data_IF_682116530448
#
_entry.id   IF_682116530448
#
_cell.length_a   1.000
_cell.length_b   1.000
_cell.length_c   1.000
_cell.angle_alpha   90.00
_cell.angle_beta   90.00
_cell.angle_gamma   90.00
#
_symmetry.space_group_name_H-M   'P 1'
#
loop_
_entity.id
_entity.type
_entity.pdbx_description
1 polymer ?
#
# COMPACT_ATOMS: atom_id res chain seq x y z
N UNK A 1 -37.19 -37.07 -7.43
CA UNK A 1 -37.48 -35.76 -6.78
C UNK A 1 -36.36 -35.76 -5.81
N UNK A 2 -35.31 -34.53 -6.58
CA UNK A 2 -34.15 -33.88 -6.19
C UNK A 2 -34.26 -32.38 -6.76
N UNK A 3 -35.05 -31.75 -5.40
CA UNK A 3 -34.61 -30.56 -5.36
C UNK A 3 -34.64 -30.23 -3.72
N UNK A 4 -33.03 -30.24 -3.24
CA UNK A 4 -32.78 -29.00 -2.21
C UNK A 4 -31.26 -28.59 -3.27
N UNK A 5 -31.55 -27.36 -3.14
CA UNK A 5 -31.66 -25.68 -2.73
C UNK A 5 -29.95 -25.97 -2.83
N UNK A 6 -29.38 -25.15 -3.78
CA UNK A 6 -28.40 -23.89 -3.82
C UNK A 6 -28.65 -22.60 -3.76
N UNK A 7 -29.32 -21.93 -3.16
CA UNK A 7 -29.48 -20.12 -2.87
C UNK A 7 -27.48 -20.07 -2.63
N UNK A 8 -26.50 -20.11 -3.51
CA UNK A 8 -25.88 -19.12 -3.40
C UNK A 8 -26.19 -18.18 -3.63
N UNK A 9 -26.69 -16.92 -2.85
CA UNK A 9 -27.19 -15.77 -3.20
C UNK A 9 -25.31 -15.29 -3.05
N UNK A 10 -25.18 -14.87 -4.68
CA UNK A 10 -23.60 -14.38 -4.94
C UNK A 10 -24.32 -12.88 -4.85
N UNK A 11 -23.81 -12.62 -2.97
CA UNK A 11 -24.14 -11.81 -2.83
C UNK A 11 -22.88 -10.52 -3.53
N UNK A 12 -23.66 -9.61 -4.35
CA UNK A 12 -23.31 -8.34 -5.07
C UNK A 12 -22.19 -7.99 -3.68
N UNK A 13 -20.57 -8.03 -4.00
CA UNK A 13 -19.84 -6.95 -3.94
C UNK A 13 -18.54 -7.33 -4.44
N UNK A 14 -18.86 -6.92 -5.98
CA UNK A 14 -18.02 -7.01 -6.72
C UNK A 14 -16.96 -5.36 -6.33
N UNK A 15 -15.60 -5.24 -6.41
CA UNK A 15 -14.81 -4.75 -5.85
C UNK A 15 -15.22 -3.14 -4.89
N UNK A 16 -15.89 -3.13 -3.92
CA UNK A 16 -15.33 -1.57 -3.46
C UNK A 16 -13.47 -1.58 -3.08
N UNK A 17 -12.82 -1.69 -4.10
CA UNK A 17 -12.01 -0.93 -4.02
C UNK A 17 -10.39 -1.71 -3.00
N UNK A 18 -10.07 -2.34 -3.45
CA UNK A 18 -9.04 -3.33 -3.14
C UNK A 18 -7.77 -2.71 -3.73
N UNK A 19 -7.58 -1.87 -3.35
CA UNK A 19 -6.74 -0.78 -4.32
C UNK A 19 -5.75 0.15 -3.24
N UNK A 20 -6.91 0.38 -1.88
CA UNK A 20 -6.02 1.87 -0.97
C UNK A 20 -6.04 0.51 0.12
N UNK A 21 -4.79 -0.32 0.23
CA UNK A 21 -3.36 -0.31 1.06
C UNK A 21 -2.33 -0.80 1.17
N UNK A 22 -2.18 0.16 -0.32
CA UNK A 22 -0.86 0.48 -0.75
C UNK A 22 -0.41 1.38 -0.13
N UNK A 23 -0.06 1.58 1.20
CA UNK A 23 0.90 2.39 1.79
C UNK A 23 1.89 2.96 0.91
N UNK A 24 2.23 3.92 -0.19
CA UNK A 24 3.49 3.39 -1.14
C UNK A 24 4.38 4.52 0.06
N UNK A 25 5.11 3.70 0.75
CA UNK A 25 6.55 3.83 1.49
C UNK A 25 6.90 4.98 0.66
N UNK A 26 7.03 6.19 1.07
CA UNK A 26 7.80 7.37 0.15
C UNK A 26 9.28 7.06 0.88
N UNK A 27 10.21 7.65 0.48
CA UNK A 27 11.27 7.31 0.60
C UNK A 27 12.40 8.90 0.70
N UNK A 28 13.71 9.45 1.47
CA UNK A 28 13.70 10.70 1.35
C UNK A 28 15.06 10.23 1.72
N UNK A 29 15.99 11.43 1.09
CA UNK A 29 17.46 11.31 1.46
C UNK A 29 17.44 12.59 2.73
N UNK A 30 18.71 11.95 3.63
CA UNK A 30 18.93 12.84 4.53
C UNK A 30 19.53 14.27 4.60
N UNK A 31 20.31 14.01 3.26
CA UNK A 31 21.06 15.42 2.76
C UNK A 31 20.28 16.30 1.84
N UNK A 32 19.45 15.56 1.27
CA UNK A 32 18.68 16.53 0.12
C UNK A 32 17.13 16.12 0.65
N UNK A 33 16.36 16.81 1.24
CA UNK A 33 15.10 16.66 1.67
C UNK A 33 13.64 16.69 0.67
N UNK A 34 14.20 17.39 -0.30
CA UNK A 34 13.62 17.23 -1.59
C UNK A 34 13.55 16.26 -2.57
N UNK A 35 14.09 15.58 -2.27
CA UNK A 35 14.11 14.53 -2.87
C UNK A 35 12.97 13.26 -2.01
N UNK A 36 12.27 13.17 -2.88
CA UNK A 36 11.14 11.76 -2.53
C UNK A 36 10.42 10.77 -3.58
N UNK A 37 10.73 9.64 -3.03
CA UNK A 37 10.60 8.61 -4.18
C UNK A 37 9.57 7.65 -3.36
N UNK A 38 8.84 6.98 -4.42
CA UNK A 38 7.99 5.64 -3.76
C UNK A 38 9.04 4.24 -3.72
N UNK A 39 9.57 4.47 -3.96
CA UNK A 39 10.72 3.11 -3.94
C UNK A 39 11.83 3.09 -3.25
N UNK A 40 12.73 2.12 -2.53
CA UNK A 40 13.96 2.27 -2.36
C UNK A 40 14.97 2.46 -3.04
N UNK A 41 16.04 3.33 -3.00
CA UNK A 41 16.90 3.40 -3.88
C UNK A 41 18.32 4.51 -3.43
N UNK A 42 18.77 5.07 -4.37
CA UNK A 42 20.06 6.06 -4.16
C UNK A 42 19.27 7.45 -4.77
N UNK A 43 19.88 8.52 -3.65
CA UNK A 43 19.82 9.81 -4.43
C UNK A 43 20.28 10.25 -5.30
N UNK A 44 19.65 10.57 -6.66
CA UNK A 44 20.23 11.20 -8.02
C UNK A 44 20.82 12.35 -8.17
N UNK A 45 20.88 13.02 -6.57
CA UNK A 45 21.84 14.26 -5.98
C UNK A 45 23.52 14.03 -5.89
N UNK A 46 23.36 12.80 -4.96
CA UNK A 46 24.67 13.13 -4.16
C UNK A 46 24.61 11.41 -3.83
N UNK A 47 23.94 10.09 -4.60
CA UNK A 47 24.30 8.76 -4.26
C UNK A 47 23.82 8.28 -2.73
N UNK A 48 23.93 8.87 -1.84
CA UNK A 48 23.64 8.46 -0.69
C UNK A 48 21.95 7.56 -1.15
N UNK A 49 22.18 6.66 0.32
CA UNK A 49 20.56 5.97 0.00
C UNK A 49 19.32 6.78 1.07
N UNK A 50 18.53 6.41 0.32
CA UNK A 50 17.06 6.69 0.69
C UNK A 50 16.42 6.12 2.25
N UNK A 51 15.95 7.07 3.09
CA UNK A 51 15.54 6.71 3.65
C UNK A 51 14.22 6.73 3.89
N UNK A 52 13.14 5.32 4.58
CA UNK A 52 12.06 5.37 4.55
C UNK A 52 10.95 6.56 5.47
N UNK A 53 10.17 7.15 4.71
CA UNK A 53 9.64 8.40 5.26
C UNK A 53 8.13 7.98 5.52
N UNK A 54 8.24 7.07 6.72
CA UNK A 54 6.59 6.82 7.48
C UNK A 54 5.03 7.23 6.64
N UNK A 55 4.60 6.74 5.94
CA UNK A 55 3.52 7.47 5.44
C UNK A 55 2.39 6.21 6.09
N UNK A 56 1.71 6.41 6.98
CA UNK A 56 0.16 5.69 7.15
C UNK A 56 0.42 3.84 7.42
N UNK A 57 0.84 2.98 8.23
CA UNK A 57 0.67 1.46 8.73
C UNK A 57 0.39 1.88 10.35
N UNK A 58 -0.43 2.61 10.14
CA UNK A 58 -1.33 2.31 12.18
C UNK A 58 -2.20 2.10 12.15
N UNK A 59 -2.81 0.63 11.59
CA UNK A 59 -3.46 0.08 11.79
C UNK A 59 -3.16 -1.40 12.19
N UNK A 60 -3.46 -1.88 13.38
CA UNK A 60 -3.87 -1.48 14.43
C UNK A 60 -3.88 -2.46 15.59
N UNK A 61 -3.49 -1.52 16.87
CA UNK A 61 -3.11 -2.50 18.51
C UNK A 61 -3.32 -3.94 18.65
N UNK A 62 -2.65 -5.28 18.88
CA UNK A 62 -2.82 -6.22 19.75
C UNK A 62 -1.97 -6.28 20.19
#
# INVERSE_FOLDING_TARGET
>A
MSKTKDPAPYGERRPVNREWRTATATYTCPMHPEIEQDHPGQCPKCGMTLEPKTIGGVDDEE
#
